data_IF_231349097788
#
_entry.id   IF_231349097788
#
_cell.length_a   1.000
_cell.length_b   1.000
_cell.length_c   1.000
_cell.angle_alpha   90.00
_cell.angle_beta   90.00
_cell.angle_gamma   90.00
#
_symmetry.space_group_name_H-M   'P 1'
#
loop_
_entity.id
_entity.type
_entity.pdbx_description
1 polymer ?
#
# COMPACT_ATOMS: atom_id res chain seq x y z
N UNK A 1 -7.54 -8.46 3.12
CA UNK A 1 -7.65 -8.27 4.66
C UNK A 1 -7.05 -6.72 4.86
N UNK A 2 -7.66 -6.35 6.18
CA UNK A 2 -6.75 -5.33 6.96
C UNK A 2 -5.14 -5.09 7.15
N UNK A 3 -4.30 -4.50 7.21
CA UNK A 3 -2.58 -4.82 7.42
C UNK A 3 -2.28 -4.61 8.75
N UNK A 4 -3.77 -3.56 9.23
CA UNK A 4 -3.84 -3.04 10.90
C UNK A 4 -4.63 -3.92 11.53
N UNK A 5 -4.72 -4.26 13.16
CA UNK A 5 -5.95 -4.00 13.73
C UNK A 5 -6.62 -2.83 14.55
N UNK A 6 -7.25 -2.85 14.57
CA UNK A 6 -7.88 -1.53 15.36
C UNK A 6 -7.16 -1.14 16.30
N UNK A 7 -6.63 -2.25 17.26
CA UNK A 7 -5.78 -1.66 18.52
C UNK A 7 -4.26 -1.20 18.05
N UNK A 8 -4.02 -1.41 16.45
CA UNK A 8 -2.56 -1.15 16.29
C UNK A 8 -2.94 0.89 15.55
N UNK A 9 -4.19 1.12 15.40
CA UNK A 9 -4.96 2.38 15.24
C UNK A 9 -5.04 3.07 16.29
N UNK A 10 -5.40 2.93 17.48
CA UNK A 10 -5.66 3.35 18.97
C UNK A 10 -4.08 3.75 19.43
N UNK A 11 -3.24 2.60 19.18
CA UNK A 11 -2.06 2.88 19.89
C UNK A 11 -1.42 3.84 19.16
N UNK A 12 -1.34 4.08 17.78
CA UNK A 12 -0.45 5.12 16.84
C UNK A 12 -1.65 6.68 16.99
N UNK A 13 -2.59 6.28 17.03
CA UNK A 13 -3.12 8.21 17.14
C UNK A 13 -4.16 8.65 18.12
N UNK A 14 -4.16 7.37 19.31
CA UNK A 14 -4.61 7.60 20.39
C UNK A 14 -5.81 6.87 20.33
N UNK A 15 -6.24 6.39 21.85
CA UNK A 15 -7.68 5.61 21.44
C UNK A 15 -8.86 6.60 21.75
N UNK A 16 -8.33 7.75 22.35
CA UNK A 16 -9.77 8.83 21.98
C UNK A 16 -9.68 9.36 20.81
N UNK A 17 -8.76 9.80 20.27
CA UNK A 17 -9.00 10.69 19.13
C UNK A 17 -9.66 9.29 17.91
N UNK A 18 -9.19 8.58 17.79
CA UNK A 18 -10.16 7.92 16.94
C UNK A 18 -11.26 7.25 17.39
N UNK A 19 -11.62 7.22 18.79
CA UNK A 19 -12.68 6.93 19.23
C UNK A 19 -14.37 8.55 18.72
N UNK A 20 -13.13 9.61 18.90
CA UNK A 20 -13.98 11.15 18.49
C UNK A 20 -13.93 10.70 17.10
N UNK A 21 -12.80 10.31 16.36
CA UNK A 21 -13.20 10.26 14.66
C UNK A 21 -14.35 9.46 14.43
N UNK A 22 -14.85 8.46 14.62
CA UNK A 22 -15.60 7.31 14.82
C UNK A 22 -16.75 7.52 15.44
N UNK A 23 -17.03 8.28 16.27
CA UNK A 23 -17.96 8.75 16.75
C UNK A 23 -19.71 8.95 16.18
N UNK A 24 -20.37 8.19 16.60
CA UNK A 24 -21.79 8.01 16.10
C UNK A 24 -22.95 8.91 16.85
N UNK A 25 -23.01 9.62 16.68
CA UNK A 25 -24.29 10.45 17.45
C UNK A 25 -25.72 9.87 17.66
N UNK A 26 -25.73 8.99 16.87
CA UNK A 26 -27.10 8.41 16.82
C UNK A 26 -27.32 7.07 18.54
N UNK A 27 -25.67 6.23 18.15
CA UNK A 27 -25.73 5.30 18.69
C UNK A 27 -24.83 6.25 20.47
N UNK A 28 -24.85 7.30 20.87
CA UNK A 28 -23.98 7.93 21.64
C UNK A 28 -22.68 6.94 21.78
N UNK A 29 -21.97 5.95 20.93
CA UNK A 29 -20.62 5.60 20.77
C UNK A 29 -20.22 5.64 19.74
N UNK A 30 -18.76 5.52 19.41
CA UNK A 30 -17.71 5.11 18.65
C UNK A 30 -18.41 3.89 17.35
N UNK A 31 -18.38 4.29 16.35
CA UNK A 31 -19.04 2.68 15.41
C UNK A 31 -17.60 2.02 15.30
N UNK A 32 -17.41 1.23 15.62
CA UNK A 32 -16.09 -0.06 15.74
C UNK A 32 -16.63 -0.55 14.19
N UNK A 33 -17.59 -0.73 13.23
CA UNK A 33 -17.51 -0.86 11.58
C UNK A 33 -16.93 0.19 10.91
N UNK A 34 -17.27 1.39 11.20
CA UNK A 34 -16.59 2.55 10.63
C UNK A 34 -15.12 2.54 10.77
N UNK A 35 -14.91 2.33 11.96
CA UNK A 35 -13.25 1.89 11.75
C UNK A 35 -12.83 0.75 11.56
N UNK A 36 -13.23 -0.45 11.17
CA UNK A 36 -12.79 -1.46 10.22
C UNK A 36 -12.96 -1.18 8.96
N UNK A 37 -14.05 -0.61 8.92
CA UNK A 37 -14.09 -0.49 7.13
C UNK A 37 -13.22 0.55 6.66
N UNK A 38 -12.34 1.64 7.47
CA UNK A 38 -11.27 2.55 7.49
C UNK A 38 -10.32 2.05 7.32
N UNK A 39 -9.98 0.64 7.46
CA UNK A 39 -8.74 -0.47 7.76
C UNK A 39 -8.68 -0.82 6.40
N UNK A 40 -9.65 -1.48 6.21
CA UNK A 40 -10.23 -2.08 4.74
C UNK A 40 -9.59 -1.32 3.63
N UNK A 41 -10.45 0.06 3.49
CA UNK A 41 -9.92 0.85 2.79
C UNK A 41 -8.49 1.38 2.39
N UNK A 42 -7.93 1.17 3.04
CA UNK A 42 -6.55 1.63 3.81
C UNK A 42 -5.66 0.47 2.84
N UNK A 43 -6.26 -0.66 3.24
CA UNK A 43 -5.54 -1.93 2.89
C UNK A 43 -5.72 -1.96 1.56
N UNK A 44 -6.64 -1.69 0.92
CA UNK A 44 -7.45 -1.49 -0.46
C UNK A 44 -6.88 -0.86 -1.30
N UNK A 45 -6.35 0.39 -1.09
CA UNK A 45 -5.27 1.10 -1.71
C UNK A 45 -3.67 0.77 -1.38
N UNK A 46 -3.21 0.42 -0.41
CA UNK A 46 -2.15 -0.33 -0.02
C UNK A 46 -1.82 -1.42 -1.35
N UNK A 47 -3.02 -2.39 -1.37
CA UNK A 47 -2.65 -3.40 -2.42
C UNK A 47 -2.52 -3.23 -3.59
N UNK A 48 -3.31 -2.10 -4.15
CA UNK A 48 -3.05 -1.24 -5.25
C UNK A 48 -1.84 -1.24 -5.88
N UNK A 49 -1.04 -0.30 -5.15
CA UNK A 49 0.28 -0.01 -5.19
C UNK A 49 1.47 -1.14 -4.91
N UNK A 50 1.39 -2.47 -4.04
CA UNK A 50 2.01 -3.06 -3.94
C UNK A 50 2.07 -4.40 -5.02
N UNK A 51 0.76 -4.24 -5.57
CA UNK A 51 0.26 -5.30 -6.76
C UNK A 51 1.30 -5.16 -7.98
N UNK A 52 1.71 -4.32 -8.31
CA UNK A 52 2.50 -4.10 -9.30
C UNK A 52 3.78 -4.29 -9.22
N UNK A 53 4.60 -4.95 -7.86
CA UNK A 53 5.46 -5.69 -7.78
C UNK A 53 5.58 -6.67 -6.89
N UNK A 54 5.10 -6.92 -5.95
CA UNK A 54 4.75 -8.18 -4.90
C UNK A 54 3.43 -8.74 -5.02
N UNK A 55 3.63 -9.98 -5.52
CA UNK A 55 2.46 -11.11 -5.14
C UNK A 55 1.59 -11.15 -4.10
N UNK A 56 0.16 -10.54 -3.84
CA UNK A 56 -0.64 -10.24 -2.73
C UNK A 56 -0.75 -11.75 -2.87
N UNK A 57 -1.31 -12.16 -0.87
CA UNK A 57 -1.11 -11.40 -0.18
C UNK A 57 0.38 -11.14 0.17
N UNK A 58 0.59 -10.06 0.44
CA UNK A 58 2.19 -9.91 0.59
C UNK A 58 2.57 -10.70 2.28
N UNK A 59 2.78 -11.61 2.25
CA UNK A 59 3.50 -12.38 3.57
C UNK A 59 4.62 -11.91 4.03
N UNK A 60 4.70 -10.35 4.65
CA UNK A 60 5.62 -9.55 4.95
C UNK A 60 6.06 -10.19 6.19
N UNK A 61 7.53 -10.35 5.78
CA UNK A 61 8.72 -10.91 7.20
C UNK A 61 8.50 -8.98 8.37
N UNK A 62 8.37 -10.11 9.81
CA UNK A 62 8.33 -8.48 10.96
C UNK A 62 7.84 -7.93 10.29
N UNK A 63 9.72 -6.97 10.20
CA UNK A 63 9.85 -5.73 9.63
C UNK A 63 8.90 -4.84 8.62
N UNK A 64 8.93 -5.69 7.43
CA UNK A 64 7.93 -5.31 6.48
C UNK A 64 6.42 -4.97 7.21
N UNK A 65 5.93 -6.02 7.74
CA UNK A 65 4.67 -6.15 8.10
C UNK A 65 4.31 -4.78 9.39
N UNK A 66 5.54 -4.26 10.01
CA UNK A 66 5.43 -2.83 10.81
C UNK A 66 5.36 -1.76 10.38
N UNK A 67 6.26 -1.49 9.00
CA UNK A 67 6.01 -0.53 8.35
C UNK A 67 4.42 -0.52 7.55
N UNK A 68 4.19 -1.74 7.32
CA UNK A 68 2.63 -1.68 6.02
C UNK A 68 1.70 -1.63 7.02
N UNK A 69 1.87 -1.91 8.57
CA UNK A 69 0.68 -1.40 9.36
C UNK A 69 0.61 -0.06 10.40
N UNK A 70 1.98 0.12 9.84
CA UNK A 70 2.23 1.96 10.39
C UNK A 70 1.34 2.53 8.98
N UNK A 71 1.62 2.46 7.82
CA UNK A 71 0.88 3.26 6.77
C UNK A 71 -0.56 2.93 6.55
N UNK A 72 -0.80 1.68 6.83
CA UNK A 72 -2.31 1.75 6.80
C UNK A 72 -3.16 2.12 8.19
N UNK A 73 -2.67 2.43 8.73
CA UNK A 73 -2.93 3.35 9.85
C UNK A 73 -3.22 5.07 9.71
N UNK A 74 -2.02 5.65 9.32
CA UNK A 74 -2.27 6.88 8.35
C UNK A 74 -3.52 6.91 7.82
N UNK A 75 -3.57 5.79 6.73
CA UNK A 75 -4.36 5.86 5.50
C UNK A 75 -6.06 5.96 5.97
N UNK A 76 -6.12 4.92 7.03
CA UNK A 76 -7.36 4.75 7.82
C UNK A 76 -7.90 6.00 8.67
N UNK A 77 -6.80 6.60 9.06
CA UNK A 77 -7.02 8.05 10.15
C UNK A 77 -7.88 9.33 8.94
N UNK A 78 -6.95 8.81 7.51
CA UNK A 78 -7.34 10.34 6.90
C UNK A 78 -8.45 9.89 6.26
N UNK A 79 -9.01 8.31 6.50
CA UNK A 79 -10.43 8.12 5.58
C UNK A 79 -11.75 8.27 7.15
N UNK A 80 -11.19 8.25 8.31
CA UNK A 80 -11.79 8.50 9.55
C UNK A 80 -12.57 9.72 8.99
N UNK A 81 -11.18 10.98 9.17
CA UNK A 81 -11.20 12.77 9.44
C UNK A 81 -11.90 12.94 7.88
N UNK A 82 -12.37 12.36 7.07
CA UNK A 82 -12.79 12.87 6.18
C UNK A 82 -14.08 14.03 6.20
N UNK A 83 -14.36 14.45 7.11
CA UNK A 83 -15.36 15.82 7.44
C UNK A 83 -14.44 16.48 7.76
N UNK A 84 -15.19 18.15 7.11
CA UNK A 84 -14.15 19.43 7.16
C UNK A 84 -13.62 20.00 9.23
N UNK A 85 -14.82 19.25 9.65
CA UNK A 85 -14.47 19.69 10.87
C UNK A 85 -13.46 18.32 12.06
N UNK A 86 -12.92 17.43 11.35
CA UNK A 86 -12.50 16.34 11.97
C UNK A 86 -11.11 16.73 11.27
N UNK A 87 -11.30 17.11 9.64
CA UNK A 87 -9.98 17.37 8.89
C UNK A 87 -8.07 18.36 9.60
N UNK A 88 -7.28 17.42 9.94
CA UNK A 88 -6.39 18.58 10.14
C UNK A 88 -5.12 18.41 9.64
N UNK A 89 -4.38 19.69 9.63
CA UNK A 89 -3.08 19.51 9.02
C UNK A 89 -2.47 18.03 9.23
N UNK A 90 -2.33 17.57 10.21
CA UNK A 90 -1.21 16.67 10.66
C UNK A 90 -1.77 15.14 10.12
N UNK A 91 -2.89 14.98 10.05
CA UNK A 91 -3.39 13.58 9.60
C UNK A 91 -3.41 13.76 8.20
N UNK A 92 -3.67 15.24 7.48
CA UNK A 92 -3.10 15.25 5.78
C UNK A 92 -2.03 15.05 5.87
N UNK A 93 -1.13 15.84 5.97
CA UNK A 93 0.05 15.09 6.34
C UNK A 93 0.95 13.96 6.31
N UNK A 94 -0.29 13.24 7.63
CA UNK A 94 0.31 11.82 7.29
C UNK A 94 0.05 10.51 6.21
N UNK A 95 -1.42 11.06 5.65
CA UNK A 95 -2.01 10.41 4.46
C UNK A 95 -1.13 11.08 3.69
N UNK A 96 -0.57 11.61 3.00
CA UNK A 96 0.23 12.20 1.91
C UNK A 96 1.80 11.74 2.24
N UNK A 97 1.95 11.58 3.20
CA UNK A 97 3.35 10.62 3.61
C UNK A 97 3.79 9.28 3.33
N UNK A 98 2.68 8.96 3.36
CA UNK A 98 2.09 7.21 3.39
C UNK A 98 1.60 6.99 2.07
N UNK A 99 1.09 7.91 1.53
CA UNK A 99 0.90 7.50 -0.37
C UNK A 99 2.19 7.93 -1.29
N UNK A 100 2.87 8.82 -0.64
CA UNK A 100 4.50 9.06 -1.30
C UNK A 100 5.06 8.34 -1.23
N UNK A 101 5.25 7.40 -0.15
CA UNK A 101 5.71 6.50 0.13
C UNK A 101 5.68 5.00 -0.38
N UNK A 102 4.17 4.79 -0.43
CA UNK A 102 3.66 3.25 -1.65
C UNK A 102 3.80 3.90 -2.85
N UNK A 103 3.76 5.17 -3.10
CA UNK A 103 4.42 5.84 -4.92
C UNK A 103 5.99 5.17 -5.15
N UNK A 104 6.91 5.71 -3.80
CA UNK A 104 7.94 5.29 -4.46
C UNK A 104 8.37 3.57 -4.03
N UNK A 105 7.55 2.70 -3.02
CA UNK A 105 7.43 1.40 -2.90
C UNK A 105 6.92 1.41 -4.88
N UNK A 106 5.97 1.52 -5.35
CA UNK A 106 5.73 0.92 -6.77
C UNK A 106 6.46 1.07 -7.50
N UNK A 107 7.48 2.44 -7.64
CA UNK A 107 8.52 2.88 -8.79
C UNK A 107 9.79 1.98 -8.53
N UNK A 108 9.80 1.17 -7.13
CA UNK A 108 11.00 0.89 -6.53
C UNK A 108 12.09 2.00 -6.42
N UNK A 109 11.81 2.66 -5.87
CA UNK A 109 12.63 3.74 -4.84
C UNK A 109 13.09 3.48 -3.84
N UNK A 110 11.68 3.02 -2.89
CA UNK A 110 12.11 2.07 -1.78
C UNK A 110 11.70 0.72 -1.88
N UNK A 111 12.50 0.23 -0.85
CA UNK A 111 12.58 -1.41 -0.78
C UNK A 111 11.86 -1.61 0.41
N UNK A 112 11.08 -2.49 0.71
CA UNK A 112 10.52 -3.22 1.77
C UNK A 112 12.09 -4.38 2.22
N UNK A 113 12.32 -4.21 3.23
CA UNK A 113 13.52 -5.37 3.22
C UNK A 113 12.73 -6.91 3.72
N UNK A 114 11.93 -7.19 2.62
CA UNK A 114 11.48 -8.48 2.68
C UNK A 114 12.59 -9.43 1.96
N UNK A 115 13.45 -9.85 2.22
CA UNK A 115 13.89 -10.99 1.26
C UNK A 115 13.63 -11.44 0.22
N UNK A 116 13.80 -10.90 -1.21
CA UNK A 116 12.83 -10.91 -2.11
C UNK A 116 13.08 -12.47 -2.50
N UNK A 117 11.49 -13.28 -2.23
CA UNK A 117 11.39 -14.67 -3.23
C UNK A 117 12.39 -14.81 -4.47
N UNK A 118 13.31 -15.65 -4.84
CA UNK A 118 13.80 -16.21 -5.98
C UNK A 118 13.05 -15.88 -6.77
N UNK A 119 12.08 -15.46 -7.29
CA UNK A 119 10.98 -15.48 -8.56
C UNK A 119 10.17 -14.48 -8.90
N UNK A 120 10.60 -13.24 -7.91
CA UNK A 120 10.72 -12.22 -8.23
C UNK A 120 11.35 -11.35 -9.14
N UNK A 121 10.92 -11.37 -10.99
CA UNK A 121 12.10 -11.24 -11.63
C UNK A 121 12.69 -10.10 -11.80
N UNK A 122 13.55 -9.87 -12.14
CA UNK A 122 14.82 -7.96 -11.98
C UNK A 122 14.13 -7.12 -12.14
N UNK A 123 14.65 -6.66 -10.90
CA UNK A 123 13.79 -5.01 -10.66
C UNK A 123 14.35 -4.25 -12.37
N UNK A 124 12.78 -4.16 -13.51
CA UNK A 124 13.26 -3.12 -14.35
C UNK A 124 13.98 -2.08 -13.92
N UNK A 125 14.78 -1.54 -13.63
CA UNK A 125 15.71 -0.24 -13.69
C UNK A 125 15.53 0.49 -14.95
N UNK A 126 15.26 1.97 -15.20
CA UNK A 126 14.79 2.66 -15.62
C UNK A 126 16.04 2.92 -16.97
N UNK A 127 17.45 2.26 -17.18
CA UNK A 127 18.30 2.27 -18.03
C UNK A 127 18.35 0.68 -18.53
N UNK A 128 17.79 0.14 -18.69
CA UNK A 128 18.70 -1.22 -19.84
C UNK A 128 17.82 -0.83 -20.90
N UNK A 129 19.01 -1.03 -22.09
CA UNK A 129 18.40 -1.35 -23.74
C UNK A 129 17.60 -2.85 -23.26
N UNK A 130 16.62 -2.46 -23.75
CA UNK A 130 15.78 -3.36 -24.42
C UNK A 130 16.11 -3.71 -25.52
N UNK A 131 16.67 -5.23 -25.23
CA UNK A 131 17.28 -6.35 -26.62
C UNK A 131 15.77 -6.89 -27.21
N UNK A 132 15.28 -5.97 -27.71
CA UNK A 132 14.00 -6.36 -28.58
C UNK A 132 14.55 -7.94 -29.44
N UNK A 133 14.32 -8.87 -29.10
CA UNK A 133 14.86 -10.16 -29.69
C UNK A 133 13.92 -10.38 -30.85
N UNK A 134 14.13 -10.45 -32.11
CA UNK A 134 13.83 -9.61 -33.12
C UNK A 134 13.65 -11.09 -33.44
N UNK A 135 12.18 -11.38 -33.10
CA UNK A 135 11.73 -13.19 -33.34
C UNK A 135 10.82 -13.13 -34.71
N UNK A 136 11.30 -11.69 -35.68
CA UNK A 136 10.89 -12.15 -37.03
C UNK A 136 11.73 -12.56 -37.61
N UNK A 137 13.43 -12.71 -37.55
CA UNK A 137 14.83 -13.26 -38.76
C UNK A 137 14.97 -14.31 -38.73
N UNK A 138 14.35 -15.44 -37.76
CA UNK A 138 14.32 -16.61 -38.06
C UNK A 138 13.44 -17.26 -39.04
N UNK A 139 12.82 -16.70 -40.01
CA UNK A 139 11.80 -17.54 -40.65
C UNK A 139 12.07 -17.07 -41.83
N UNK A 140 12.87 -15.47 -42.58
CA UNK A 140 13.31 -15.07 -43.55
C UNK A 140 14.72 -16.04 -43.69
N UNK A 141 15.67 -16.45 -43.24
CA UNK A 141 16.49 -16.65 -43.48
C UNK A 141 16.44 -18.60 -43.58
N UNK A 142 15.54 -18.98 -43.55
CA UNK A 142 14.98 -20.52 -44.20
C UNK A 142 14.53 -20.56 -45.64
N UNK A 143 13.75 -19.39 -45.92
CA UNK A 143 13.08 -19.71 -47.38
C UNK A 143 14.22 -19.10 -48.97
N UNK A 144 15.46 -18.47 -47.58
CA UNK A 144 16.58 -18.33 -49.11
C UNK A 144 17.19 -19.33 -49.08
N UNK A 145 17.38 -20.38 -49.34
CA UNK A 145 17.69 -21.74 -49.18
C UNK A 145 17.30 -22.79 -49.78
N UNK A 146 16.11 -22.27 -50.16
CA UNK A 146 15.31 -23.51 -51.54
C UNK A 146 15.73 -22.82 -53.21
#
# INVERSE_FOLDING_TARGET
MAYATIADLRGKWSTEGVNLLAWDDAAEAPDETRISGALDAGAAIMDSYLGRRYKLPVLAQPDAAILLRGLCCDLAVGQLANTPAARNEIIIAAEKAALAFLRDLSEGKATLNIIPSAEAGTPIGPDEPVLIDDAGDSLRRRLRRL
#
